data_IF_832354744013
#
_entry.id   IF_832354744013
#
_cell.length_a   1.000
_cell.length_b   1.000
_cell.length_c   1.000
_cell.angle_alpha   90.00
_cell.angle_beta   90.00
_cell.angle_gamma   90.00
#
_symmetry.space_group_name_H-M   'P 1'
#
loop_
_entity.id
_entity.type
_entity.pdbx_description
1 polymer ?
#
# COMPACT_ATOMS: atom_id res chain seq x y z
N UNK A 1 13.79 38.21 -0.34
CA UNK A 1 13.62 36.47 -0.41
C UNK A 1 14.11 35.55 0.40
N UNK A 2 13.39 35.51 1.63
CA UNK A 2 13.64 34.87 2.80
C UNK A 2 12.23 33.68 2.87
N UNK A 3 11.43 34.10 1.63
CA UNK A 3 10.18 33.04 2.10
C UNK A 3 9.42 32.09 1.27
N UNK A 4 10.50 31.76 0.46
CA UNK A 4 11.02 30.36 -0.26
C UNK A 4 11.27 29.27 0.01
N UNK A 5 12.62 29.52 0.86
CA UNK A 5 13.46 29.21 1.43
C UNK A 5 12.61 28.38 2.70
N UNK A 6 12.09 29.17 3.70
CA UNK A 6 11.10 28.72 4.75
C UNK A 6 10.18 27.98 4.38
N UNK A 7 9.19 28.19 3.47
CA UNK A 7 8.45 27.72 2.99
C UNK A 7 8.54 25.57 2.73
N UNK A 8 9.89 26.04 1.85
CA UNK A 8 10.26 24.68 1.60
C UNK A 8 10.92 24.17 2.50
N UNK A 9 11.77 24.75 3.68
CA UNK A 9 11.88 24.09 4.92
C UNK A 9 10.68 23.38 5.89
N UNK A 10 9.47 23.73 5.63
CA UNK A 10 8.34 23.61 6.51
C UNK A 10 7.78 22.98 5.40
N UNK A 11 7.93 22.36 4.25
CA UNK A 11 7.68 21.27 3.80
C UNK A 11 8.31 20.44 4.25
N UNK A 12 9.42 19.70 4.16
CA UNK A 12 10.75 19.19 4.22
C UNK A 12 10.56 18.42 5.56
N UNK A 13 10.25 19.41 6.68
CA UNK A 13 9.65 18.75 8.06
C UNK A 13 8.28 17.94 7.98
N UNK A 14 7.47 18.76 7.25
CA UNK A 14 6.36 17.90 7.12
C UNK A 14 6.66 16.64 6.32
N UNK A 15 6.98 16.40 5.35
CA UNK A 15 7.67 15.35 4.50
C UNK A 15 8.64 14.19 5.73
N UNK A 16 9.22 14.60 6.39
CA UNK A 16 10.06 13.86 7.21
C UNK A 16 9.11 13.29 7.94
N UNK A 17 7.96 13.86 8.60
CA UNK A 17 7.20 13.50 10.01
C UNK A 17 6.48 12.68 9.86
N UNK A 18 6.08 13.18 8.18
CA UNK A 18 4.86 12.29 7.73
C UNK A 18 5.39 10.62 7.10
N UNK A 19 6.50 10.73 6.60
CA UNK A 19 7.72 9.61 6.54
C UNK A 19 7.40 8.74 7.72
N UNK A 20 8.17 9.64 9.30
CA UNK A 20 7.86 8.43 10.23
C UNK A 20 6.76 8.00 10.77
N UNK A 21 5.36 8.76 10.38
CA UNK A 21 4.26 8.19 10.84
C UNK A 21 4.13 6.54 9.53
N UNK A 22 4.71 6.97 8.70
CA UNK A 22 4.16 6.08 7.71
C UNK A 22 5.36 4.83 7.93
N UNK A 23 6.25 4.57 8.34
CA UNK A 23 7.45 3.84 8.63
C UNK A 23 7.22 3.22 10.17
N UNK A 24 6.59 3.89 10.82
CA UNK A 24 5.88 2.92 12.37
C UNK A 24 4.76 2.28 11.67
N UNK A 25 3.70 2.95 11.10
CA UNK A 25 2.58 1.60 10.24
C UNK A 25 3.37 0.71 9.73
N UNK A 26 4.27 0.84 9.26
CA UNK A 26 4.61 -0.10 8.01
C UNK A 26 5.30 -1.34 9.14
N UNK A 27 6.27 -0.74 9.86
CA UNK A 27 7.39 -1.85 11.41
C UNK A 27 5.80 -2.72 12.18
N UNK A 28 5.18 -2.11 12.19
CA UNK A 28 3.64 -2.91 12.96
C UNK A 28 2.93 -3.73 11.89
N UNK A 29 2.63 -3.39 11.07
CA UNK A 29 2.13 -4.39 10.03
C UNK A 29 2.95 -5.23 9.73
N UNK A 30 4.56 -5.09 9.86
CA UNK A 30 5.55 -6.78 9.55
C UNK A 30 5.74 -6.93 10.82
N UNK A 31 5.69 -6.56 11.85
CA UNK A 31 5.77 -7.22 13.12
C UNK A 31 4.34 -8.21 13.41
N UNK A 32 3.06 -7.93 12.62
CA UNK A 32 2.10 -8.42 13.08
C UNK A 32 2.22 -9.49 11.51
N UNK A 33 2.75 -9.20 10.61
CA UNK A 33 2.79 -10.54 9.74
C UNK A 33 3.31 -11.64 10.03
N UNK A 34 4.36 -11.06 11.05
CA UNK A 34 6.19 -12.24 11.66
C UNK A 34 5.18 -12.85 12.56
N UNK A 35 4.01 -12.59 13.76
CA UNK A 35 3.12 -12.91 14.34
C UNK A 35 2.29 -14.00 13.27
N UNK A 36 1.70 -13.31 12.67
CA UNK A 36 0.27 -14.23 11.84
C UNK A 36 1.15 -15.67 11.20
N UNK A 37 2.62 -15.46 10.53
CA UNK A 37 3.12 -16.34 10.06
C UNK A 37 3.52 -17.13 11.06
N UNK A 38 4.00 -17.27 12.27
CA UNK A 38 4.11 -17.82 13.35
C UNK A 38 3.15 -18.42 14.07
N UNK A 39 1.82 -17.94 14.58
CA UNK A 39 1.05 -18.55 14.56
C UNK A 39 0.01 -19.19 13.94
N UNK A 40 -0.27 -18.87 12.61
CA UNK A 40 -1.25 -19.72 11.98
C UNK A 40 -0.70 -20.29 10.29
N UNK A 41 0.56 -19.94 10.17
CA UNK A 41 1.02 -20.68 9.05
C UNK A 41 2.04 -21.97 9.06
N UNK A 42 1.03 -22.85 9.48
CA UNK A 42 1.73 -24.24 9.76
C UNK A 42 1.61 -25.30 8.54
N UNK A 43 3.05 -26.55 8.44
CA UNK A 43 2.98 -27.22 7.65
C UNK A 43 4.33 -27.18 6.75
N UNK A 44 4.10 -28.59 6.01
CA UNK A 44 5.84 -28.61 5.03
C UNK A 44 5.14 -27.78 3.51
N UNK A 45 4.00 -27.15 3.59
CA UNK A 45 3.97 -26.50 2.13
C UNK A 45 4.61 -25.30 2.31
N UNK A 46 5.30 -24.76 0.99
CA UNK A 46 5.77 -23.79 0.36
C UNK A 46 5.13 -22.49 0.99
N UNK A 47 5.39 -21.51 2.22
CA UNK A 47 4.54 -20.26 2.73
C UNK A 47 5.18 -19.38 1.43
N UNK A 48 5.14 -19.36 0.38
CA UNK A 48 5.32 -18.17 -0.76
C UNK A 48 4.95 -17.17 -0.56
N UNK A 49 3.25 -17.06 -0.14
CA UNK A 49 2.17 -16.42 0.09
C UNK A 49 2.74 -15.04 1.30
N UNK A 50 2.87 -15.83 2.04
CA UNK A 50 3.69 -14.79 3.44
C UNK A 50 4.77 -14.25 2.91
N UNK A 51 5.73 -14.80 2.51
CA UNK A 51 6.93 -14.67 2.50
C UNK A 51 7.14 -13.01 1.26
N UNK A 52 5.97 -13.55 0.30
CA UNK A 52 5.85 -12.34 -0.67
C UNK A 52 5.23 -11.19 0.04
N UNK A 53 4.38 -11.53 0.16
CA UNK A 53 3.90 -10.06 1.66
C UNK A 53 4.54 -9.69 2.26
N UNK A 54 5.41 -10.38 3.15
CA UNK A 54 6.47 -9.86 4.31
C UNK A 54 7.73 -9.03 3.21
N UNK A 55 8.32 -9.50 1.87
CA UNK A 55 9.33 -9.17 1.27
C UNK A 55 8.45 -7.30 0.54
N UNK A 56 7.00 -7.52 0.37
CA UNK A 56 6.39 -5.94 -0.20
C UNK A 56 6.49 -4.89 1.12
N UNK A 57 6.29 -5.70 2.34
CA UNK A 57 6.08 -4.67 3.51
C UNK A 57 7.83 -4.13 3.76
N UNK A 58 8.41 -5.01 3.67
CA UNK A 58 10.36 -4.76 3.72
C UNK A 58 10.46 -3.69 2.62
N UNK A 59 10.01 -3.88 1.50
CA UNK A 59 10.48 -2.98 0.17
C UNK A 59 9.83 -1.41 0.54
N UNK A 60 8.79 -1.79 1.08
CA UNK A 60 7.77 -0.53 1.68
C UNK A 60 8.49 0.18 2.43
N UNK A 61 8.95 -0.55 3.55
CA UNK A 61 9.94 0.41 4.58
C UNK A 61 11.09 0.97 3.69
N UNK A 62 11.86 -0.01 3.14
CA UNK A 62 13.03 0.67 2.34
C UNK A 62 12.94 1.91 1.51
N UNK A 63 11.75 1.92 0.95
CA UNK A 63 11.31 3.42 0.34
C UNK A 63 10.60 4.18 1.41
N UNK A 64 9.75 4.13 2.36
CA UNK A 64 9.73 5.04 2.90
C UNK A 64 11.35 5.90 4.07
N UNK A 65 12.40 5.10 3.93
CA UNK A 65 13.19 5.19 4.77
C UNK A 65 14.26 6.24 4.06
N UNK A 66 14.51 6.13 2.64
CA UNK A 66 15.14 6.44 1.55
C UNK A 66 14.41 8.51 1.38
N UNK A 67 12.92 8.25 1.22
CA UNK A 67 11.66 9.66 1.26
C UNK A 67 12.28 10.30 2.74
N UNK A 68 12.84 9.30 3.69
CA UNK A 68 12.79 10.20 4.81
C UNK A 68 14.01 10.69 5.14
N UNK A 69 15.25 10.02 4.96
CA UNK A 69 16.55 10.46 4.83
C UNK A 69 16.66 11.59 3.35
N UNK A 70 16.09 11.85 2.78
CA UNK A 70 15.62 12.59 1.27
C UNK A 70 15.45 13.91 1.90
N UNK A 71 14.31 13.73 2.69
CA UNK A 71 13.97 15.02 3.29
C UNK A 71 14.28 15.88 4.60
N UNK A 72 14.99 14.32 4.88
CA UNK A 72 16.09 14.95 6.47
C UNK A 72 17.94 15.74 6.05
N UNK A 73 17.45 15.31 4.37
CA UNK A 73 19.07 15.87 3.66
C UNK A 73 18.62 17.32 3.57
N UNK A 74 17.47 17.66 2.88
CA UNK A 74 16.93 18.54 2.33
C UNK A 74 17.07 19.62 3.16
N UNK A 75 16.36 19.48 4.52
CA UNK A 75 15.80 20.16 5.75
C UNK A 75 17.35 20.72 5.90
N UNK A 76 17.90 19.86 6.55
CA UNK A 76 19.59 20.18 6.69
C UNK A 76 20.50 20.86 5.84
N UNK A 77 20.40 21.17 4.55
CA UNK A 77 20.86 22.13 3.71
C UNK A 77 20.04 23.28 3.71
N UNK A 78 18.77 23.63 3.92
CA UNK A 78 17.91 24.83 4.09
C UNK A 78 18.37 25.51 5.56
N UNK A 79 18.11 24.61 6.97
CA UNK A 79 18.26 25.71 7.71
C UNK A 79 19.22 25.70 8.54
N UNK A 80 20.49 24.02 8.52
CA UNK A 80 21.95 24.27 9.10
C UNK A 80 21.56 23.60 9.93
N UNK A 81 22.20 23.39 11.23
CA UNK A 81 22.42 22.37 12.66
C UNK A 81 21.54 23.18 13.34
N UNK A 82 21.09 23.04 14.20
CA UNK A 82 20.10 23.11 15.19
C UNK A 82 19.04 22.36 15.97
N UNK A 83 18.27 22.62 16.85
CA UNK A 83 17.25 21.95 18.17
C UNK A 83 16.98 21.24 17.48
N UNK A 84 16.16 21.38 15.97
CA UNK A 84 15.70 20.25 14.78
C UNK A 84 15.98 18.82 14.77
N UNK A 85 17.53 18.82 14.99
CA UNK A 85 18.11 17.45 14.86
C UNK A 85 17.40 16.55 16.41
N UNK A 86 17.03 17.07 17.20
CA UNK A 86 16.89 16.23 18.21
C UNK A 86 15.31 15.63 17.85
N UNK A 87 14.68 16.11 17.22
CA UNK A 87 13.20 15.65 16.44
C UNK A 87 13.29 14.94 15.34
N UNK A 88 14.30 15.45 14.27
CA UNK A 88 14.48 14.57 13.19
C UNK A 88 15.87 14.04 13.57
N UNK A 89 16.09 12.57 13.85
CA UNK A 89 17.44 12.21 14.23
C UNK A 89 17.74 11.15 12.90
N UNK A 90 18.93 11.38 12.71
CA UNK A 90 19.31 10.26 11.34
C UNK A 90 18.92 9.47 11.99
N UNK A 91 18.14 8.06 10.99
CA UNK A 91 17.40 6.80 11.50
C UNK A 91 18.89 5.59 10.89
N UNK A 92 19.06 5.13 12.11
CA UNK A 92 19.83 4.11 11.83
C UNK A 92 19.59 2.58 11.50
N UNK A 93 20.27 1.70 10.62
CA UNK A 93 19.65 0.56 10.38
C UNK A 93 18.73 -0.47 11.77
N UNK A 94 19.72 -0.06 12.54
CA UNK A 94 19.23 -0.62 14.13
C UNK A 94 18.06 -0.12 14.58
N UNK A 95 17.63 1.40 14.27
CA UNK A 95 16.20 1.45 14.86
C UNK A 95 14.99 0.94 13.89
N UNK A 96 15.55 0.36 13.08
CA UNK A 96 14.34 -0.28 11.79
C UNK A 96 14.04 -1.87 12.43
N UNK A 97 13.87 -2.03 13.96
CA UNK A 97 13.45 -3.29 14.29
C UNK A 97 12.01 -3.39 14.48
N UNK A 98 11.28 -4.31 14.47
CA UNK A 98 9.94 -4.73 14.98
C UNK A 98 9.79 -4.31 16.28
N UNK A 99 9.07 -4.02 17.14
CA UNK A 99 8.84 -4.42 18.44
C UNK A 99 8.70 -5.86 19.23
N UNK A 100 8.69 -6.87 18.44
CA UNK A 100 8.85 -8.20 18.58
C UNK A 100 10.08 -8.85 18.34
N UNK A 101 11.45 -7.76 17.73
CA UNK A 101 12.40 -8.58 17.55
C UNK A 101 13.20 -8.05 18.78
N UNK A 102 13.32 -7.81 20.41
CA UNK A 102 13.35 -8.40 21.47
C UNK A 102 14.29 -9.81 21.58
N UNK A 103 15.55 -9.67 21.21
CA UNK A 103 16.01 -10.97 21.10
C UNK A 103 15.88 -11.58 22.52
N UNK A 104 14.75 -12.86 22.53
CA UNK A 104 14.24 -13.15 23.63
C UNK A 104 15.25 -14.46 23.46
N UNK A 105 16.25 -14.56 24.42
CA UNK A 105 17.00 -15.38 24.38
C UNK A 105 16.79 -17.04 24.24
N UNK A 106 17.02 -17.61 22.97
CA UNK A 106 16.93 -18.97 22.72
C UNK A 106 17.35 -19.64 23.36
N UNK A 107 16.56 -20.22 24.35
CA UNK A 107 16.27 -21.29 24.91
C UNK A 107 15.03 -22.57 24.37
N UNK A 108 16.00 -23.61 23.57
CA UNK A 108 15.23 -24.16 23.14
C UNK A 108 14.01 -24.72 23.85
N UNK A 109 13.12 -24.49 22.59
CA UNK A 109 11.81 -25.09 22.71
C UNK A 109 10.73 -25.66 24.01
N UNK A 110 10.48 -24.25 25.01
CA UNK A 110 9.76 -24.23 25.58
C UNK A 110 9.10 -22.51 25.35
N UNK A 111 7.83 -22.75 25.21
CA UNK A 111 6.92 -21.24 25.16
C UNK A 111 6.41 -20.74 26.44
N UNK A 112 7.78 -20.06 27.32
CA UNK A 112 7.49 -19.34 28.08
C UNK A 112 6.29 -18.17 28.15
N UNK A 113 5.70 -18.56 29.01
CA UNK A 113 4.06 -17.53 29.52
C UNK A 113 4.63 -16.86 29.91
N UNK A 114 4.40 -15.04 29.34
CA UNK A 114 4.99 -13.82 30.14
C UNK A 114 4.09 -13.70 31.37
N UNK A 115 5.14 -13.89 32.39
CA UNK A 115 4.84 -13.85 33.91
C UNK A 115 5.64 -12.30 33.65
N UNK A 116 5.40 -11.58 34.48
CA UNK A 116 5.41 -10.38 35.09
C UNK A 116 6.65 -10.76 36.01
N UNK A 117 7.70 -10.66 35.90
CA UNK A 117 8.64 -10.35 37.55
C UNK A 117 9.73 -9.67 36.83
N UNK A 118 10.12 -8.70 37.83
CA UNK A 118 11.22 -7.32 37.69
C UNK A 118 12.28 -8.12 37.97
N UNK A 119 13.49 -6.89 37.81
CA UNK A 119 14.95 -7.75 38.53
C UNK A 119 15.93 -8.48 37.13
N UNK A 120 16.36 -7.75 36.36
CA UNK A 120 17.70 -7.25 35.90
C UNK A 120 18.57 -6.79 35.08
N UNK A 121 19.06 -5.83 35.41
CA UNK A 121 19.70 -4.52 34.45
C UNK A 121 21.13 -5.06 33.37
N UNK A 122 21.38 -5.13 32.69
CA UNK A 122 22.44 -5.24 31.89
C UNK A 122 22.24 -3.34 31.00
N UNK A 123 22.67 -2.40 31.11
CA UNK A 123 23.40 -1.43 30.07
C UNK A 123 22.36 -1.10 29.11
N UNK A 124 21.95 0.19 29.47
CA UNK A 124 20.84 0.47 28.53
C UNK A 124 21.41 1.10 26.82
N UNK A 125 21.48 1.09 25.96
CA UNK A 125 22.35 1.26 25.18
C UNK A 125 21.16 3.07 24.90
N UNK A 126 22.08 3.89 25.16
CA UNK A 126 21.16 5.42 25.11
C UNK A 126 20.34 5.35 23.76
N UNK A 127 20.60 4.47 22.72
CA UNK A 127 19.58 5.07 21.87
C UNK A 127 18.18 4.50 21.45
N UNK A 128 18.12 3.44 22.19
CA UNK A 128 16.60 2.80 22.51
C UNK A 128 15.48 3.26 22.91
N UNK A 129 15.49 4.53 23.78
CA UNK A 129 14.81 5.71 24.31
C UNK A 129 13.80 6.88 23.56
N UNK A 130 14.25 7.05 22.44
CA UNK A 130 12.83 7.94 22.18
C UNK A 130 11.40 7.61 21.35
N UNK A 131 11.93 5.82 20.55
CA UNK A 131 10.92 5.40 19.45
C UNK A 131 10.12 4.66 20.54
N UNK A 132 10.24 4.19 21.79
CA UNK A 132 9.83 3.28 22.61
C UNK A 132 9.53 3.40 23.58
N UNK A 133 9.49 4.49 24.52
CA UNK A 133 9.57 4.95 26.06
C UNK A 133 8.04 5.10 26.50
N UNK A 134 7.45 5.34 25.25
CA UNK A 134 5.58 5.43 26.11
C UNK A 134 4.80 4.26 25.31
N UNK A 135 5.33 3.00 26.20
CA UNK A 135 4.98 1.45 26.37
C UNK A 135 3.13 1.97 26.17
N UNK A 136 2.46 2.59 26.60
CA UNK A 136 0.87 2.42 26.48
C UNK A 136 0.50 3.23 25.41
N UNK A 137 1.08 4.15 24.57
CA UNK A 137 0.59 5.10 23.89
C UNK A 137 1.10 4.22 22.59
N UNK A 138 1.42 3.75 22.50
CA UNK A 138 2.65 2.86 21.17
C UNK A 138 1.99 1.87 20.90
N UNK A 139 1.16 1.27 22.16
CA UNK A 139 0.37 -0.33 21.70
C UNK A 139 -0.91 0.21 21.34
N UNK A 140 -1.66 1.31 21.63
CA UNK A 140 -2.56 1.75 20.94
C UNK A 140 -2.24 2.38 19.35
N UNK A 141 -1.74 3.21 19.33
CA UNK A 141 -1.23 3.60 17.72
C UNK A 141 -0.79 2.20 17.12
N UNK A 142 0.02 1.02 17.49
CA UNK A 142 0.14 -0.24 17.13
C UNK A 142 -1.20 -0.53 16.37
N UNK A 143 -2.48 -0.53 17.62
CA UNK A 143 -3.56 -1.02 17.12
C UNK A 143 -4.19 -0.77 15.88
N UNK A 144 -3.92 0.78 16.14
CA UNK A 144 -5.20 1.51 14.98
C UNK A 144 -4.51 1.77 13.58
N UNK A 145 -2.96 1.33 13.92
CA UNK A 145 -2.40 1.21 12.21
C UNK A 145 -2.90 0.30 11.51
N UNK A 146 -2.87 -1.09 12.68
CA UNK A 146 -3.38 -2.44 11.96
C UNK A 146 -4.96 -1.96 11.86
N UNK A 147 -5.71 -1.00 12.57
CA UNK A 147 -7.26 -1.38 12.28
C UNK A 147 -7.15 -0.08 11.28
N UNK A 148 -6.07 0.38 11.01
CA UNK A 148 -6.51 1.50 9.74
C UNK A 148 -6.05 0.21 8.31
N UNK A 149 -4.81 -0.40 8.27
CA UNK A 149 -4.73 -1.05 7.29
C UNK A 149 -6.05 -2.45 7.17
N UNK A 150 -6.37 -2.67 8.05
CA UNK A 150 -7.71 -3.66 7.77
C UNK A 150 -9.08 -3.23 7.44
N UNK A 151 -9.07 -2.05 7.62
CA UNK A 151 -9.90 -1.13 6.66
C UNK A 151 -9.67 -0.96 5.50
N UNK A 152 -8.51 -0.28 5.39
CA UNK A 152 -7.69 -0.46 3.98
C UNK A 152 -8.26 -1.73 2.96
N UNK A 153 -7.76 -3.34 3.38
CA UNK A 153 -8.52 -4.25 2.97
C UNK A 153 -9.71 -4.68 2.30
N UNK A 154 -10.39 -4.33 3.50
CA UNK A 154 -12.09 -4.55 3.51
C UNK A 154 -12.64 -3.67 2.71
N UNK A 155 -12.12 -2.63 2.20
CA UNK A 155 -12.51 -1.60 1.38
C UNK A 155 -11.47 -2.26 -0.34
N UNK A 156 -10.93 -2.20 0.02
CA UNK A 156 -10.08 -2.95 -1.20
C UNK A 156 -11.45 -4.32 -1.75
N UNK A 157 -11.34 -5.37 -0.98
CA UNK A 157 -12.67 -5.81 -0.94
C UNK A 157 -13.72 -5.96 -1.60
N UNK A 158 -14.60 -5.18 -0.78
CA UNK A 158 -15.46 -4.76 -1.04
C UNK A 158 -15.56 -3.85 -2.44
N UNK A 159 -14.31 -2.76 -2.86
CA UNK A 159 -14.57 -2.08 -4.75
C UNK A 159 -14.38 -3.47 -5.19
N UNK A 160 -13.67 -4.24 -5.15
CA UNK A 160 -13.49 -5.69 -6.00
C UNK A 160 -14.96 -6.23 -6.45
N UNK A 161 -15.47 -6.16 -5.23
CA UNK A 161 -16.73 -6.92 -5.32
C UNK A 161 -17.68 -6.12 -6.46
N UNK A 162 -17.98 -4.94 -5.84
CA UNK A 162 -18.56 -3.77 -6.98
C UNK A 162 -17.86 -3.82 -8.67
N UNK A 163 -16.87 -3.83 -8.45
CA UNK A 163 -16.27 -3.61 -10.04
C UNK A 163 -16.70 -5.03 -10.79
N UNK A 164 -16.41 -6.26 -9.87
CA UNK A 164 -16.53 -7.40 -10.58
C UNK A 164 -18.42 -7.35 -11.04
N UNK A 165 -19.35 -6.60 -9.95
CA UNK A 165 -21.15 -6.41 -10.81
C UNK A 165 -20.95 -5.60 -11.40
N UNK A 166 -20.57 -4.47 -11.77
CA UNK A 166 -20.02 -3.16 -12.68
C UNK A 166 -19.63 -4.16 -13.89
N UNK A 167 -18.67 -4.47 -14.01
CA UNK A 167 -18.01 -5.39 -15.71
C UNK A 167 -19.04 -6.21 -16.00
N UNK A 168 -20.27 -6.93 -14.64
CA UNK A 168 -21.07 -7.77 -15.64
C UNK A 168 -22.40 -6.92 -16.45
N UNK A 169 -22.46 -5.64 -15.48
CA UNK A 169 -23.43 -4.76 -16.26
C UNK A 169 -22.85 -4.23 -17.38
N UNK A 170 -21.43 -3.92 -17.61
CA UNK A 170 -21.01 -3.18 -18.42
C UNK A 170 -20.80 -4.04 -19.71
N UNK A 171 -21.14 -5.30 -19.67
CA UNK A 171 -20.71 -6.47 -20.66
C UNK A 171 -22.06 -6.81 -21.14
N UNK A 172 -23.22 -6.54 -20.36
CA UNK A 172 -24.83 -6.70 -20.55
C UNK A 172 -24.87 -5.01 -21.99
N UNK A 173 -24.36 -3.86 -21.45
CA UNK A 173 -24.39 -2.64 -22.04
C UNK A 173 -23.55 -3.11 -23.17
N UNK A 174 -22.49 -3.52 -23.18
CA UNK A 174 -22.19 -3.44 -24.73
C UNK A 174 -22.90 -4.58 -25.58
N UNK A 175 -23.49 -5.55 -25.21
CA UNK A 175 -24.17 -6.76 -25.92
C UNK A 175 -25.60 -5.58 -26.79
N UNK A 176 -25.89 -4.72 -25.78
CA UNK A 176 -27.11 -4.26 -26.06
C UNK A 176 -26.97 -3.26 -26.84
N UNK A 177 -26.01 -2.53 -26.57
CA UNK A 177 -25.06 -1.40 -27.76
C UNK A 177 -24.88 -1.82 -29.16
N UNK A 178 -24.33 -3.40 -29.39
CA UNK A 178 -23.78 -3.81 -30.69
C UNK A 178 -25.05 -3.91 -31.10
N UNK A 179 -26.19 -4.61 -30.47
CA UNK A 179 -27.15 -5.04 -31.15
C UNK A 179 -27.99 -3.95 -31.56
N UNK A 180 -28.23 -2.84 -30.74
CA UNK A 180 -28.46 -1.29 -31.35
C UNK A 180 -27.89 -1.14 -32.65
N UNK A 181 -26.47 -1.01 -32.79
CA UNK A 181 -25.85 -0.25 -33.13
C UNK A 181 -26.47 -1.34 -35.18
N UNK A 182 -26.11 -2.43 -34.47
CA UNK A 182 -26.53 -3.81 -36.00
C UNK A 182 -27.72 -3.04 -36.50
N UNK A 183 -28.81 -3.14 -35.39
CA UNK A 183 -30.62 -2.55 -35.87
C UNK A 183 -30.48 -1.56 -37.06
N UNK A 184 -29.60 -0.07 -36.28
CA UNK A 184 -29.59 1.04 -36.73
C UNK A 184 -29.00 1.15 -38.22
N UNK A 185 -28.03 0.02 -38.31
CA UNK A 185 -26.77 -0.45 -39.97
C UNK A 185 -28.03 -0.76 -40.73
N UNK A 186 -28.69 -1.84 -40.16
CA UNK A 186 -29.73 -2.76 -41.41
C UNK A 186 -30.98 -1.48 -41.51
N UNK A 187 -31.31 -0.55 -40.82
CA UNK A 187 -32.18 0.20 -41.06
C UNK A 187 -31.91 1.16 -42.41
N UNK A 188 -30.20 1.72 -42.11
CA UNK A 188 -29.71 2.60 -42.78
C UNK A 188 -29.72 1.71 -44.41
N UNK A 189 -29.41 0.46 -44.28
CA UNK A 189 -29.31 -0.39 -45.48
C UNK A 189 -30.84 -0.37 -46.52
N UNK A 190 -31.66 -0.90 -45.74
CA UNK A 190 -33.00 -0.86 -46.04
C UNK A 190 -33.58 0.29 -46.63
N UNK A 191 -33.21 1.27 -46.44
CA UNK A 191 -33.83 2.91 -46.57
C UNK A 191 -33.08 3.01 -48.63
N UNK A 192 -31.98 2.43 -48.39
CA UNK A 192 -31.46 2.68 -50.51
C UNK A 192 -31.85 1.70 -50.77
N UNK A 193 -33.30 1.10 -50.43
CA UNK A 193 -33.92 0.45 -51.76
C UNK A 193 -34.43 0.81 -53.00
N UNK A 194 -33.76 2.26 -53.08
CA UNK A 194 -34.14 2.88 -54.83
C UNK A 194 -32.73 2.78 -55.63
N UNK A 195 -31.97 2.53 -55.03
CA UNK A 195 -30.82 2.24 -56.17
C UNK A 195 -30.26 0.97 -57.05
N UNK A 196 -29.79 1.14 -57.86
CA UNK A 196 -29.50 -0.14 -58.58
C UNK A 196 -28.95 -1.20 -58.23
N UNK A 197 -28.98 -2.45 -58.27
CA UNK A 197 -28.84 -3.75 -57.52
C UNK A 197 -27.31 -3.80 -57.36
N UNK A 198 -26.14 -3.56 -58.14
CA UNK A 198 -24.77 -3.70 -57.69
C UNK A 198 -25.03 -2.71 -57.15
N UNK A 199 -24.95 -1.14 -56.90
CA UNK A 199 -24.54 -0.33 -55.41
C UNK A 199 -25.68 -0.96 -54.33
N UNK A 200 -26.66 -1.45 -53.78
CA UNK A 200 -27.27 -2.19 -52.89
C UNK A 200 -26.29 -3.17 -52.36
N UNK A 201 -26.21 -3.57 -53.04
CA UNK A 201 -25.32 -5.22 -52.85
C UNK A 201 -23.96 -4.79 -52.35
N UNK A 202 -23.02 -3.87 -52.70
CA UNK A 202 -21.66 -3.29 -52.24
C UNK A 202 -22.19 -2.60 -50.90
N UNK A 203 -23.37 -1.78 -50.63
CA UNK A 203 -22.84 -0.95 -49.75
C UNK A 203 -23.97 -2.26 -48.43
N UNK A 204 -24.11 -3.25 -48.85
CA UNK A 204 -24.93 -4.92 -47.48
C UNK A 204 -23.58 -4.52 -47.69
N UNK A 205 -22.62 -5.27 -48.61
CA UNK A 205 -21.22 -6.03 -48.25
C UNK A 205 -20.55 -5.11 -47.77
N UNK A 206 -20.56 -3.97 -47.61
CA UNK A 206 -19.96 -2.99 -46.52
C UNK A 206 -20.28 -3.39 -45.43
N UNK A 207 -21.50 -2.34 -44.86
CA UNK A 207 -22.26 -2.28 -43.70
C UNK A 207 -21.72 -3.74 -43.30
N UNK A 208 -22.01 -4.91 -43.64
CA UNK A 208 -21.38 -6.32 -43.51
C UNK A 208 -20.24 -6.37 -42.74
N UNK A 209 -19.23 -6.16 -43.99
CA UNK A 209 -17.27 -6.16 -43.43
C UNK A 209 -17.36 -5.47 -41.99
N UNK A 210 -18.03 -4.19 -42.21
CA UNK A 210 -17.92 -3.08 -41.17
C UNK A 210 -18.08 -3.87 -39.47
N UNK A 211 -19.37 -4.49 -39.32
CA UNK A 211 -19.65 -4.92 -38.03
C UNK A 211 -18.87 -6.23 -37.76
N UNK A 212 -18.46 -7.04 -38.59
CA UNK A 212 -17.84 -8.14 -38.00
C UNK A 212 -16.19 -7.79 -37.27
N UNK A 213 -15.42 -6.45 -37.39
CA UNK A 213 -14.40 -5.96 -37.08
C UNK A 213 -14.65 -5.02 -35.96
N UNK A 214 -15.54 -4.63 -35.10
CA UNK A 214 -16.13 -4.14 -33.51
C UNK A 214 -16.70 -5.21 -32.92
#
# INVERSE_FOLDING_TARGET
MHNLSTAEAHLQFGQAMEALTKLWQAICIKAHLIRYKHTEVHGQRPNTHAHALLDRVKAHIDVIVESYCAAQQAYYQLTGPGTWENTLNILHVEDIHAITDTKAPSNNGQLVKMGVDTTDSPEMHEGMTFITSNSFLHLMDATLALCVEWVKCCACKNQWTEEVLLLQEELHWAIAFSKFKGAKWDAHSSAHSGLTLDLLDSIQAYANQHWMWM
#
